data_IF_617549765617
#
_entry.id   IF_617549765617
#
_cell.length_a   1.000
_cell.length_b   1.000
_cell.length_c   1.000
_cell.angle_alpha   90.00
_cell.angle_beta   90.00
_cell.angle_gamma   90.00
#
_symmetry.space_group_name_H-M   'P 1'
#
loop_
_entity.id
_entity.type
_entity.pdbx_description
1 polymer ?
#
# COMPACT_ATOMS: atom_id res chain seq x y z
N UNK A 1 18.00 -1.03 -15.08
CA UNK A 1 17.69 -0.62 -13.78
C UNK A 1 16.74 -0.25 -12.99
N UNK A 2 15.33 -0.81 -13.85
CA UNK A 2 14.08 -1.26 -13.10
C UNK A 2 14.20 -2.46 -12.29
N UNK A 3 14.53 -3.99 -12.98
CA UNK A 3 14.99 -4.56 -12.20
C UNK A 3 15.45 -4.37 -10.69
N UNK A 4 16.60 -3.43 -10.67
CA UNK A 4 16.95 -3.25 -9.63
C UNK A 4 16.09 -2.67 -8.46
N UNK A 5 15.38 -1.68 -9.17
CA UNK A 5 14.28 -1.24 -8.25
C UNK A 5 13.18 -2.04 -7.69
N UNK A 6 12.88 -3.10 -8.25
CA UNK A 6 12.01 -4.20 -8.09
C UNK A 6 12.19 -4.77 -6.82
N UNK A 7 13.59 -5.29 -7.34
CA UNK A 7 14.07 -6.18 -6.42
C UNK A 7 14.06 -5.57 -4.83
N UNK A 8 14.57 -4.02 -4.94
CA UNK A 8 14.45 -3.07 -3.77
C UNK A 8 13.55 -3.15 -3.64
N UNK A 9 12.01 -2.70 -3.90
CA UNK A 9 10.89 -2.46 -3.14
C UNK A 9 10.47 -3.45 -2.57
N UNK A 10 10.36 -4.59 -3.59
CA UNK A 10 10.29 -5.61 -2.49
C UNK A 10 10.64 -6.53 -1.11
N UNK A 11 11.57 -5.74 -0.59
CA UNK A 11 12.35 -6.16 0.65
C UNK A 11 11.66 -5.18 1.41
N UNK A 12 11.11 -4.14 1.13
CA UNK A 12 10.35 -3.09 1.43
C UNK A 12 9.08 -3.82 2.58
N UNK A 13 8.25 -4.76 1.28
CA UNK A 13 7.15 -5.17 1.57
C UNK A 13 7.10 -6.51 2.40
N UNK A 14 6.86 -6.87 3.37
CA UNK A 14 6.32 -7.71 4.56
C UNK A 14 5.72 -9.11 3.68
N UNK A 15 6.08 -10.40 3.92
CA UNK A 15 5.59 -11.44 3.59
C UNK A 15 3.82 -11.18 3.52
N UNK A 16 2.71 -11.78 2.87
CA UNK A 16 1.51 -12.02 3.26
C UNK A 16 0.57 -10.31 3.42
N UNK A 17 1.32 -9.66 2.96
CA UNK A 17 0.67 -7.96 2.71
C UNK A 17 -0.82 -7.99 1.70
N UNK A 18 -1.25 -7.14 2.29
CA UNK A 18 -2.72 -6.89 1.45
C UNK A 18 -1.57 -5.42 0.67
N UNK A 19 -1.70 -5.27 -0.61
CA UNK A 19 -0.53 -4.44 -1.23
C UNK A 19 -2.12 -3.80 -2.14
N UNK A 20 -2.15 -2.33 -1.95
CA UNK A 20 -2.79 -1.37 -2.72
C UNK A 20 -1.91 -0.81 -3.85
N UNK A 21 -1.63 -0.82 -5.46
CA UNK A 21 -0.53 -0.46 -5.95
C UNK A 21 -1.51 0.50 -7.01
N UNK A 22 -1.29 2.03 -6.29
CA UNK A 22 -1.84 3.06 -7.23
C UNK A 22 -1.09 3.71 -8.33
N UNK A 23 -1.65 3.99 -9.21
CA UNK A 23 -1.16 4.10 -10.80
C UNK A 23 -0.37 2.85 -11.21
N UNK A 24 -1.75 1.80 -11.36
CA UNK A 24 -0.63 0.54 -11.36
C UNK A 24 -0.21 0.26 -12.88
N UNK A 25 -0.91 0.90 -13.39
CA UNK A 25 -0.54 0.84 -15.10
C UNK A 25 -1.19 -0.55 -15.75
N UNK A 26 -0.11 -1.42 -16.26
CA UNK A 26 0.11 -2.69 -16.47
C UNK A 26 0.11 -3.41 -14.97
N UNK A 27 0.31 -3.19 -14.20
CA UNK A 27 0.02 -4.06 -12.92
C UNK A 27 1.78 -4.21 -12.42
N UNK A 28 2.76 -3.78 -13.15
CA UNK A 28 3.68 -4.79 -13.25
C UNK A 28 5.14 -4.54 -11.26
N UNK A 29 4.29 -3.86 -10.71
CA UNK A 29 4.91 -3.80 -9.41
C UNK A 29 4.44 -4.17 -8.45
N UNK A 30 3.29 -4.27 -8.53
CA UNK A 30 1.38 -5.05 -7.80
C UNK A 30 1.86 -6.68 -7.69
N UNK A 31 1.97 -7.28 -9.62
CA UNK A 31 1.83 -8.17 -8.91
C UNK A 31 3.12 -9.02 -9.48
N UNK A 32 4.41 -8.64 -9.34
CA UNK A 32 5.74 -8.91 -8.98
C UNK A 32 5.70 -8.74 -7.23
N UNK A 33 5.10 -8.14 -6.84
CA UNK A 33 5.06 -8.39 -5.41
C UNK A 33 4.32 -9.48 -4.98
N UNK A 34 2.96 -9.66 -5.63
CA UNK A 34 2.38 -11.26 -5.75
C UNK A 34 3.07 -12.13 -5.89
N UNK A 35 3.75 -12.45 -7.04
CA UNK A 35 4.47 -13.74 -7.13
C UNK A 35 5.80 -13.77 -5.73
N UNK A 36 6.89 -12.76 -5.87
CA UNK A 36 7.73 -12.64 -4.37
C UNK A 36 7.43 -12.61 -2.98
N UNK A 37 6.20 -12.39 -2.75
CA UNK A 37 5.78 -11.75 -0.95
C UNK A 37 4.58 -12.54 -0.87
N UNK A 38 4.12 -13.14 -1.51
CA UNK A 38 3.07 -14.32 -1.20
C UNK A 38 1.78 -13.38 -0.73
N UNK A 39 1.78 -11.84 -1.44
CA UNK A 39 0.58 -10.96 -0.89
C UNK A 39 -1.21 -11.98 -0.92
N UNK A 40 -1.47 -11.31 0.53
CA UNK A 40 -2.89 -11.79 0.62
C UNK A 40 -3.57 -11.28 -0.09
N UNK A 41 -3.50 -10.62 -1.03
CA UNK A 41 -4.45 -9.12 -1.66
C UNK A 41 -3.29 -8.65 -2.64
N UNK A 42 -3.72 -8.19 -3.51
CA UNK A 42 -3.46 -6.85 -4.60
C UNK A 42 -4.87 -6.28 -5.30
N UNK A 43 -4.37 -4.98 -4.98
CA UNK A 43 -5.22 -4.27 -5.55
C UNK A 43 -4.68 -2.81 -6.62
N UNK A 44 -4.66 -3.24 -7.88
CA UNK A 44 -4.06 -2.71 -8.53
C UNK A 44 -5.56 -1.51 -9.18
N UNK A 45 -4.88 -0.41 -9.45
CA UNK A 45 -5.70 0.51 -9.29
C UNK A 45 -5.41 1.57 -10.52
N UNK A 46 -6.20 2.05 -11.18
CA UNK A 46 -5.73 2.63 -12.96
C UNK A 46 -6.63 3.56 -13.41
N UNK A 47 -6.38 4.59 -13.89
CA UNK A 47 -7.05 5.55 -14.52
C UNK A 47 -7.65 5.41 -16.26
N UNK A 48 -6.33 4.95 -16.74
CA UNK A 48 -6.60 4.84 -17.41
C UNK A 48 -6.80 3.29 -18.17
N UNK A 49 -7.84 2.98 -18.73
CA UNK A 49 -8.68 2.16 -19.30
C UNK A 49 -7.76 1.02 -20.19
N UNK A 50 -7.61 1.55 -21.19
CA UNK A 50 -6.41 1.21 -22.50
C UNK A 50 -5.72 0.12 -21.57
N UNK A 51 -4.75 0.59 -20.57
CA UNK A 51 -3.42 0.00 -19.48
C UNK A 51 -4.42 -2.02 -19.11
N UNK A 52 -5.86 -1.67 -19.00
CA UNK A 52 -5.94 -3.43 -18.70
C UNK A 52 -5.90 -4.25 -19.72
N UNK A 53 -5.82 -4.29 -20.64
CA UNK A 53 -5.38 -5.10 -21.76
C UNK A 53 -4.11 -5.96 -21.79
N UNK A 54 -3.16 -5.27 -21.14
CA UNK A 54 -1.59 -5.06 -21.09
C UNK A 54 -1.27 -5.87 -19.18
N UNK A 55 -2.33 -5.42 -18.81
CA UNK A 55 -2.48 -6.06 -17.47
C UNK A 55 -3.28 -7.46 -17.40
N UNK A 56 -4.09 -7.54 -17.82
CA UNK A 56 -4.74 -8.77 -18.28
C UNK A 56 -3.58 -10.00 -18.53
N UNK A 57 -2.85 -9.54 -20.13
CA UNK A 57 -1.85 -10.31 -20.91
C UNK A 57 -0.45 -10.67 -19.70
N UNK A 58 -0.29 -9.52 -18.28
CA UNK A 58 0.64 -9.82 -17.41
C UNK A 58 0.13 -10.52 -16.30
N UNK A 59 -1.32 -10.81 -16.09
CA UNK A 59 -1.82 -11.88 -15.42
C UNK A 59 -1.57 -13.25 -15.74
N UNK A 60 -1.90 -13.35 -17.13
CA UNK A 60 -1.72 -14.84 -18.08
C UNK A 60 -0.03 -15.06 -17.68
N UNK A 61 0.63 -14.52 -17.51
CA UNK A 61 2.09 -14.57 -17.77
C UNK A 61 2.53 -15.16 -16.49
N UNK A 62 1.62 -14.79 -15.22
CA UNK A 62 1.90 -15.16 -13.91
C UNK A 62 2.02 -16.33 -13.34
N UNK A 63 3.16 -17.39 -12.86
CA UNK A 63 3.18 -18.52 -12.51
C UNK A 63 1.97 -18.77 -11.89
N UNK A 64 1.33 -20.43 -11.90
CA UNK A 64 0.47 -20.87 -11.77
C UNK A 64 0.36 -20.87 -9.39
N UNK A 65 1.70 -20.67 -9.32
CA UNK A 65 2.11 -20.72 -8.13
C UNK A 65 1.13 -19.55 -7.21
N UNK A 66 1.21 -18.65 -8.02
CA UNK A 66 1.16 -17.61 -6.94
C UNK A 66 -0.53 -17.22 -6.51
N UNK A 67 -0.59 -17.77 -5.54
CA UNK A 67 -1.70 -17.23 -4.17
C UNK A 67 -1.73 -16.68 -3.71
N UNK A 68 -2.90 -15.49 -4.95
CA UNK A 68 -2.90 -13.57 -4.41
C UNK A 68 -4.10 -13.79 -4.90
N UNK A 69 -4.86 -12.98 -3.95
CA UNK A 69 -6.47 -12.23 -4.32
C UNK A 69 -5.78 -11.05 -5.50
N UNK A 70 -5.72 -11.09 -6.60
CA UNK A 70 -5.19 -9.72 -7.13
C UNK A 70 -6.35 -9.12 -8.10
N UNK A 71 -6.58 -8.14 -7.97
CA UNK A 71 -8.05 -7.70 -8.45
C UNK A 71 -7.55 -5.98 -9.54
N UNK A 72 -7.96 -6.04 -10.60
CA UNK A 72 -7.99 -4.42 -11.12
C UNK A 72 -8.67 -3.52 -10.56
N UNK A 73 -9.03 -2.53 -10.75
CA UNK A 73 -9.79 -1.69 -10.52
C UNK A 73 -9.97 -0.47 -11.35
N UNK A 74 -10.69 0.23 -12.25
CA UNK A 74 -10.53 1.31 -13.89
C UNK A 74 -11.08 2.68 -12.45
N UNK A 75 -10.33 3.40 -12.03
CA UNK A 75 -10.39 4.26 -11.06
C UNK A 75 -9.36 5.45 -11.24
N UNK A 76 -10.03 6.51 -11.09
CA UNK A 76 -9.40 7.53 -10.43
C UNK A 76 -8.68 6.97 -8.46
N UNK A 77 -7.51 7.14 -8.65
CA UNK A 77 -7.09 6.96 -6.90
C UNK A 77 -7.45 8.13 -6.51
N UNK A 78 -8.05 9.45 -6.72
CA UNK A 78 -7.85 10.34 -6.39
C UNK A 78 -9.33 11.02 -5.47
N UNK A 79 -10.32 10.19 -6.68
CA UNK A 79 -11.71 10.83 -6.07
C UNK A 79 -12.03 10.11 -4.55
N UNK A 80 -11.84 8.71 -4.23
CA UNK A 80 -12.31 8.24 -3.04
C UNK A 80 -11.02 7.45 -2.47
N UNK A 81 -9.91 8.44 -2.29
CA UNK A 81 -9.06 7.88 -1.99
C UNK A 81 -8.91 6.46 -0.84
N UNK A 82 -9.58 7.12 0.20
CA UNK A 82 -9.81 5.93 1.57
C UNK A 82 -9.99 4.57 1.25
N UNK A 83 -10.95 4.44 0.02
CA UNK A 83 -11.28 2.97 -0.26
C UNK A 83 -9.65 2.36 -0.57
N UNK A 84 -9.12 2.34 -1.20
CA UNK A 84 -7.66 1.95 -2.17
C UNK A 84 -6.92 1.99 -0.54
N UNK A 85 -6.94 3.04 0.26
CA UNK A 85 -5.79 2.99 1.24
C UNK A 85 -6.41 2.02 2.60
N UNK A 86 -7.56 1.93 2.89
CA UNK A 86 -8.30 0.94 4.17
C UNK A 86 -8.01 -0.21 3.59
N UNK A 87 -7.92 -1.48 4.73
CA UNK A 87 -7.39 -2.69 4.41
C UNK A 87 -6.44 -2.75 3.67
N UNK A 88 -5.47 -2.20 3.46
CA UNK A 88 -3.97 -2.08 2.83
C UNK A 88 -3.17 -2.06 4.10
N UNK A 89 -2.33 -3.18 4.27
CA UNK A 89 -0.70 -3.19 4.91
C UNK A 89 -0.04 -2.10 3.76
N UNK A 90 0.31 -2.22 3.47
CA UNK A 90 1.26 -1.44 2.16
C UNK A 90 0.52 -0.46 0.87
N UNK A 91 0.59 0.44 0.74
CA UNK A 91 0.50 1.04 -0.33
C UNK A 91 1.94 0.88 -1.39
N UNK A 92 1.70 1.07 -2.75
CA UNK A 92 2.75 1.43 -3.75
C UNK A 92 1.51 3.02 -4.61
N UNK A 93 2.90 3.70 -4.86
CA UNK A 93 2.73 5.03 -5.54
C UNK A 93 3.60 5.32 -6.62
N UNK A 94 3.59 5.38 -7.98
CA UNK A 94 4.08 5.77 -8.98
C UNK A 94 3.78 6.63 -9.95
N UNK A 95 3.34 8.18 -9.57
CA UNK A 95 2.30 8.71 -9.99
C UNK A 95 2.95 9.54 -11.70
N UNK A 96 2.32 9.99 -12.10
CA UNK A 96 3.02 10.79 -13.26
C UNK A 96 3.93 11.90 -12.86
N UNK A 97 4.98 12.58 -13.64
CA UNK A 97 5.75 13.62 -13.24
C UNK A 97 4.97 14.68 -12.32
N UNK A 98 3.81 14.97 -12.37
CA UNK A 98 3.01 16.18 -12.07
C UNK A 98 3.11 15.92 -10.58
N UNK A 99 3.27 14.59 -9.72
CA UNK A 99 2.90 14.18 -8.47
C UNK A 99 1.84 13.51 -8.08
N UNK A 100 1.34 13.81 -6.93
CA UNK A 100 0.25 13.42 -6.50
C UNK A 100 -0.85 14.13 -6.25
N UNK A 101 -2.14 13.96 -6.91
CA UNK A 101 -3.41 14.50 -6.76
C UNK A 101 -3.34 14.78 -4.95
N UNK A 102 -3.93 16.23 -5.03
CA UNK A 102 -3.50 17.22 -3.53
C UNK A 102 -5.12 16.40 -2.54
N UNK A 103 -5.95 15.64 -2.74
CA UNK A 103 -7.06 14.68 -2.64
C UNK A 103 -6.69 13.49 -2.09
N UNK A 104 -5.32 13.16 -2.43
CA UNK A 104 -4.98 11.83 -2.24
C UNK A 104 -3.75 12.09 -1.37
N UNK A 105 -2.99 13.10 -1.27
CA UNK A 105 -2.44 13.64 -0.41
C UNK A 105 -2.85 14.13 1.13
N UNK A 106 -4.12 14.82 0.68
CA UNK A 106 -4.84 14.84 2.10
C UNK A 106 -5.31 13.70 2.99
N UNK A 107 -5.74 12.63 2.27
CA UNK A 107 -5.95 11.15 2.67
C UNK A 107 -4.81 10.76 3.17
N UNK A 108 -3.71 10.69 2.92
CA UNK A 108 -2.62 10.28 3.15
C UNK A 108 -2.47 10.76 4.36
N UNK A 109 -2.63 12.19 4.62
CA UNK A 109 -2.14 13.01 5.56
C UNK A 109 -2.83 12.61 7.01
N UNK A 110 -4.69 12.41 6.60
CA UNK A 110 -5.27 12.16 7.81
C UNK A 110 -6.07 10.66 8.08
N UNK A 111 -4.75 9.89 7.36
CA UNK A 111 -5.56 8.24 7.48
C UNK A 111 -5.22 7.82 9.23
N UNK A 112 -4.41 8.46 10.18
CA UNK A 112 -4.60 8.54 11.29
C UNK A 112 -5.74 9.07 11.84
N UNK A 113 -6.84 9.63 11.38
CA UNK A 113 -7.55 10.28 12.09
C UNK A 113 -8.98 9.44 11.87
N UNK A 114 -8.54 8.80 10.42
CA UNK A 114 -9.88 7.70 9.18
C UNK A 114 -9.60 6.35 10.37
N UNK A 115 -8.13 5.85 10.75
CA UNK A 115 -8.04 4.73 11.72
C UNK A 115 -8.95 4.96 13.54
N UNK A 116 -9.14 6.41 13.84
CA UNK A 116 -9.64 6.23 15.02
C UNK A 116 -11.22 6.57 14.73
N UNK A 117 -11.61 7.05 13.95
CA UNK A 117 -13.12 6.86 13.21
C UNK A 117 -13.49 5.38 13.43
N UNK A 118 -12.81 4.26 12.10
CA UNK A 118 -13.12 3.32 12.17
C UNK A 118 -13.35 2.16 13.80
N UNK A 119 -12.12 2.85 14.37
CA UNK A 119 -11.93 2.00 15.71
C UNK A 119 -12.95 2.52 16.61
N UNK A 120 -13.35 3.62 16.73
CA UNK A 120 -14.59 4.43 17.71
C UNK A 120 -16.27 3.79 17.36
N UNK A 121 -16.25 3.48 16.27
CA UNK A 121 -17.56 3.14 15.33
C UNK A 121 -17.63 1.20 15.54
N UNK A 122 -16.76 0.56 15.98
CA UNK A 122 -16.60 -0.57 15.89
C UNK A 122 -17.07 -1.33 17.79
N UNK A 123 -16.72 -0.30 18.83
CA UNK A 123 -16.95 -0.65 19.79
C UNK A 123 -18.40 -0.08 20.40
N UNK A 124 -19.10 0.88 19.75
CA UNK A 124 -20.65 1.33 19.51
C UNK A 124 -21.89 0.49 18.87
N UNK A 125 -21.49 -0.60 18.63
CA UNK A 125 -22.33 -2.03 18.03
C UNK A 125 -22.55 -3.22 18.17
N UNK A 126 -23.22 -3.67 18.76
CA UNK A 126 -23.87 -4.75 19.27
C UNK A 126 -25.48 -4.53 18.92
N UNK A 127 -25.60 -4.54 17.57
CA UNK A 127 -26.93 -4.02 17.22
C UNK A 127 -26.73 -4.40 15.68
N UNK A 128 -27.28 -5.24 15.00
CA UNK A 128 -27.53 -5.23 13.34
C UNK A 128 -28.04 -4.51 12.66
N UNK A 129 -27.77 -3.60 12.04
CA UNK A 129 -28.19 -3.38 11.05
C UNK A 129 -26.41 -3.09 9.83
N UNK A 130 -26.90 -3.83 8.71
CA UNK A 130 -25.70 -4.05 7.50
C UNK A 130 -26.51 -2.67 6.90
N UNK A 131 -25.53 -2.05 7.19
CA UNK A 131 -25.57 -0.21 6.34
C UNK A 131 -24.80 -0.56 5.37
N UNK A 132 -25.31 -0.81 4.00
CA UNK A 132 -25.01 -1.04 2.69
C UNK A 132 -24.17 0.08 1.97
N UNK A 133 -22.95 0.46 2.27
CA UNK A 133 -22.18 1.26 2.24
C UNK A 133 -21.70 1.23 0.78
N UNK A 134 -22.38 2.25 -0.19
CA UNK A 134 -22.41 2.64 -1.15
C UNK A 134 -21.47 2.54 -2.21
N UNK A 135 -20.06 2.67 -1.50
CA UNK A 135 -18.83 3.00 -1.86
C UNK A 135 -18.07 1.44 -2.31
N UNK A 136 -18.31 0.44 -1.61
CA UNK A 136 -18.27 -0.92 -1.37
C UNK A 136 -19.03 -1.56 -2.52
N UNK A 137 -19.93 -1.10 -2.80
CA UNK A 137 -20.61 -1.90 -4.17
C UNK A 137 -20.49 -1.03 -5.52
N UNK A 138 -20.08 0.41 -5.49
CA UNK A 138 -19.39 0.96 -7.04
C UNK A 138 -18.21 0.42 -6.93
N UNK A 139 -17.12 0.07 -6.18
CA UNK A 139 -16.14 -0.49 -6.11
C UNK A 139 -16.25 -2.19 -7.04
N UNK A 140 -16.78 -2.64 -6.37
CA UNK A 140 -17.37 -4.12 -6.60
C UNK A 140 -17.88 -4.36 -8.56
N UNK A 141 -18.59 -3.29 -9.21
CA UNK A 141 -18.94 -3.24 -10.36
C UNK A 141 -17.93 -2.98 -11.54
N UNK A 142 -16.54 -2.37 -11.28
CA UNK A 142 -15.71 -2.01 -12.12
C UNK A 142 -14.32 -2.61 -11.98
N UNK A 143 -14.81 -4.01 -11.69
CA UNK A 143 -13.15 -4.64 -10.82
C UNK A 143 -13.22 -5.88 -11.76
N UNK A 144 -12.18 -6.25 -12.39
CA UNK A 144 -11.46 -7.38 -12.33
C UNK A 144 -11.03 -8.25 -11.33
N UNK A 145 -11.72 -9.49 -10.92
CA UNK A 145 -10.97 -10.48 -9.61
C UNK A 145 -10.58 -11.68 -10.55
N UNK A 146 -9.43 -11.94 -9.90
CA UNK A 146 -8.70 -13.17 -10.81
C UNK A 146 -7.80 -13.31 -9.09
N UNK A 147 -8.35 -15.56 -9.00
CA UNK A 147 -8.05 -15.88 -8.01
C UNK A 147 -9.19 -16.61 -7.04
N UNK A 148 -8.83 -17.48 -6.10
CA UNK A 148 -9.82 -18.92 -5.98
C UNK A 148 -10.24 -18.28 -4.74
N UNK A 149 -10.25 -17.45 -3.89
CA UNK A 149 -10.40 -16.61 -2.64
C UNK A 149 -11.85 -15.73 -2.52
N UNK A 150 -13.12 -15.62 -2.10
CA UNK A 150 -13.93 -14.74 -1.81
C UNK A 150 -12.77 -14.11 -0.91
N UNK A 151 -13.65 -12.45 -0.72
CA UNK A 151 -13.19 -11.60 0.42
C UNK A 151 -13.75 -12.10 1.61
N UNK A 152 -12.90 -11.92 2.58
CA UNK A 152 -13.62 -12.53 4.14
C UNK A 152 -14.74 -11.43 4.24
N UNK A 153 -16.08 -11.97 4.98
CA UNK A 153 -17.02 -10.63 5.14
C UNK A 153 -16.56 -9.89 6.02
N UNK A 154 -15.33 -9.89 7.25
CA UNK A 154 -14.64 -8.85 7.84
C UNK A 154 -13.84 -8.42 7.69
N UNK A 155 -14.09 -7.21 6.58
CA UNK A 155 -12.92 -6.13 6.05
C UNK A 155 -12.33 -5.70 7.13
N UNK A 156 -10.97 -6.04 7.60
CA UNK A 156 -10.03 -5.63 8.16
C UNK A 156 -9.64 -3.75 8.21
N UNK A 157 -10.17 -3.37 9.25
CA UNK A 157 -10.33 -2.02 9.58
C UNK A 157 -8.77 -1.43 9.61
N UNK A 158 -7.96 -2.03 9.20
CA UNK A 158 -6.56 -1.68 9.41
C UNK A 158 -6.14 -0.45 8.28
N UNK A 159 -5.29 0.21 8.57
CA UNK A 159 -4.42 1.07 7.50
C UNK A 159 -3.44 0.95 7.20
N UNK A 160 -2.62 1.28 5.88
CA UNK A 160 -1.22 1.39 5.69
C UNK A 160 -0.32 1.99 6.51
N UNK A 161 0.75 0.75 6.69
CA UNK A 161 1.88 0.84 7.90
C UNK A 161 2.92 1.60 6.55
N UNK A 162 3.02 1.08 5.66
CA UNK A 162 3.99 1.39 4.70
C UNK A 162 3.93 2.13 3.59
N UNK A 163 4.23 3.38 2.98
CA UNK A 163 3.94 3.40 1.74
C UNK A 163 5.49 4.05 1.27
N UNK A 164 5.10 3.01 -0.18
CA UNK A 164 6.23 2.98 -1.13
C UNK A 164 5.78 4.08 -2.21
N UNK A 165 7.11 5.09 -2.23
CA UNK A 165 6.71 6.25 -3.40
C UNK A 165 7.85 5.83 -4.75
N UNK A 166 7.33 5.66 -5.66
CA UNK A 166 8.28 5.65 -6.93
C UNK A 166 8.19 6.97 -7.67
N UNK A 167 9.25 8.19 -7.78
CA UNK A 167 8.93 8.94 -8.54
C UNK A 167 10.06 9.48 -9.38
N UNK A 168 9.60 9.48 -10.76
CA UNK A 168 10.95 10.36 -11.77
C UNK A 168 10.59 11.62 -11.86
N UNK A 169 9.47 12.53 -10.95
CA UNK A 169 9.65 14.08 -10.96
C UNK A 169 10.64 14.10 -9.65
N UNK A 170 11.37 15.07 -9.90
CA UNK A 170 11.96 15.55 -8.05
C UNK A 170 11.65 16.42 -8.10
N UNK A 171 11.22 17.34 -8.32
CA UNK A 171 10.18 18.32 -8.01
C UNK A 171 9.01 18.40 -7.26
N UNK A 172 8.04 17.97 -7.78
CA UNK A 172 7.07 17.06 -7.54
C UNK A 172 6.98 16.27 -6.20
N UNK A 173 8.12 15.35 -6.52
CA UNK A 173 8.52 14.76 -5.17
C UNK A 173 9.26 15.09 -3.86
N UNK A 174 9.71 16.38 -3.72
CA UNK A 174 10.21 17.50 -3.27
C UNK A 174 8.93 17.61 -2.36
N UNK A 175 7.88 18.34 -2.96
CA UNK A 175 6.46 18.95 -2.24
C UNK A 175 5.52 17.58 -1.70
N UNK A 176 5.37 16.81 -2.55
CA UNK A 176 4.65 15.69 -1.90
C UNK A 176 5.32 15.13 -0.40
N UNK A 177 6.73 15.00 -0.34
CA UNK A 177 7.34 15.24 0.97
C UNK A 177 7.49 15.28 1.44
N UNK A 178 7.43 16.68 1.24
CA UNK A 178 7.55 17.61 2.62
C UNK A 178 6.05 17.62 2.95
N UNK A 179 4.90 17.56 2.23
CA UNK A 179 3.33 17.76 2.83
C UNK A 179 3.49 16.39 3.39
N UNK A 180 3.67 15.28 3.01
CA UNK A 180 3.77 13.78 3.76
C UNK A 180 4.25 14.36 5.12
N UNK A 181 5.08 14.83 4.97
CA UNK A 181 6.06 14.80 6.57
C UNK A 181 5.42 15.86 7.64
N UNK A 182 5.25 17.18 6.90
CA UNK A 182 4.05 17.78 7.81
C UNK A 182 3.21 17.61 8.78
N UNK A 183 2.22 15.91 8.34
CA UNK A 183 1.15 15.64 8.91
C UNK A 183 2.13 14.69 10.42
N UNK A 184 3.34 14.24 10.35
CA UNK A 184 3.34 13.87 10.95
C UNK A 184 3.09 12.51 10.95
N UNK A 185 1.89 11.97 10.25
CA UNK A 185 1.60 10.57 10.38
C UNK A 185 2.37 9.56 9.43
N UNK A 186 3.35 9.84 8.79
CA UNK A 186 4.43 9.83 7.79
C UNK A 186 6.10 10.06 8.81
N UNK A 187 6.83 8.95 8.61
CA UNK A 187 8.08 9.37 8.35
C UNK A 187 8.73 9.00 7.20
N UNK A 188 10.24 9.78 6.48
CA UNK A 188 10.73 8.97 5.21
C UNK A 188 11.68 8.29 6.42
N UNK A 189 11.69 6.71 5.81
CA UNK A 189 12.71 5.83 6.55
C UNK A 189 13.71 5.38 6.01
N UNK A 190 13.86 5.45 4.61
CA UNK A 190 14.94 5.44 3.42
C UNK A 190 14.35 6.06 1.65
N UNK A 191 15.31 6.79 1.45
CA UNK A 191 15.18 6.74 0.01
C UNK A 191 16.23 5.90 -0.59
N UNK A 192 16.25 5.93 -2.08
CA UNK A 192 17.14 5.47 -2.81
C UNK A 192 16.67 6.08 -4.71
N UNK A 193 18.40 6.48 -5.02
CA UNK A 193 18.26 6.62 -6.57
C UNK A 193 18.48 5.93 -7.43
N UNK A 194 17.80 6.13 -8.40
CA UNK A 194 17.91 4.99 -9.34
C UNK A 194 18.89 5.71 -10.39
N UNK A 195 19.62 5.63 -11.44
CA UNK A 195 19.71 5.90 -13.07
C UNK A 195 18.78 5.10 -14.14
N UNK A 196 17.55 5.14 -14.52
CA UNK A 196 17.08 4.18 -15.58
C UNK A 196 17.49 5.01 -16.66
N UNK A 197 18.25 6.51 -16.73
CA UNK A 197 18.47 7.07 -18.58
C UNK A 197 19.62 7.82 -18.49
N UNK A 198 21.00 7.22 -18.64
CA UNK A 198 22.20 7.51 -18.37
C UNK A 198 22.05 8.99 -19.62
N UNK A 199 22.84 10.34 -19.34
CA UNK A 199 22.75 10.81 -19.93
C UNK A 199 21.93 12.36 -20.17
N UNK A 200 20.79 11.36 -19.06
CA UNK A 200 19.76 12.29 -19.08
C UNK A 200 19.84 13.50 -17.63
N UNK A 201 19.47 14.76 -17.35
CA UNK A 201 19.41 15.07 -15.98
C UNK A 201 17.41 14.10 -15.25
N UNK A 202 17.51 13.12 -15.86
CA UNK A 202 15.84 12.28 -14.80
C UNK A 202 17.11 11.78 -14.06
N UNK A 203 15.90 10.98 -12.58
CA UNK A 203 16.56 10.50 -11.47
C UNK A 203 15.13 9.65 -11.24
N UNK A 204 15.06 8.63 -10.88
CA UNK A 204 14.09 7.25 -10.10
C UNK A 204 14.43 7.84 -9.03
N UNK A 205 13.09 8.03 -8.18
CA UNK A 205 13.66 7.53 -6.68
C UNK A 205 12.58 6.61 -6.40
N UNK A 206 12.97 5.91 -4.76
CA UNK A 206 12.16 4.92 -4.08
C UNK A 206 12.44 5.69 -2.77
N UNK A 207 11.01 6.43 -2.38
CA UNK A 207 11.33 6.75 -1.11
C UNK A 207 10.18 5.74 -0.22
N UNK A 208 10.67 5.17 1.01
CA UNK A 208 9.80 4.39 1.82
C UNK A 208 9.31 5.13 2.78
N UNK A 209 8.11 5.34 3.48
CA UNK A 209 7.36 5.97 4.59
C UNK A 209 7.24 4.97 5.37
N UNK A 210 6.85 5.23 6.73
CA UNK A 210 6.63 4.53 7.53
C UNK A 210 5.90 5.19 8.37
N UNK A 211 4.53 4.47 8.80
CA UNK A 211 3.73 5.38 10.04
C UNK A 211 4.34 4.82 11.89
N UNK A 212 4.67 6.04 12.41
CA UNK A 212 4.65 5.80 13.83
C UNK A 212 4.40 4.86 14.22
N UNK A 213 5.13 3.45 15.09
CA UNK A 213 4.44 1.92 16.01
C UNK A 213 4.13 2.70 17.19
N UNK A 214 3.01 2.73 17.59
CA UNK A 214 2.89 2.73 19.43
C UNK A 214 3.73 1.57 19.83
N UNK A 215 4.49 2.01 20.13
CA UNK A 215 5.29 1.16 21.26
C UNK A 215 4.50 0.36 22.23
N UNK A 216 4.38 -0.93 22.22
CA UNK A 216 3.32 -1.42 22.81
C UNK A 216 4.49 -1.62 24.43
N UNK A 217 3.72 -1.35 25.31
CA UNK A 217 4.41 -1.37 26.52
C UNK A 217 4.29 -2.56 26.88
N UNK A 218 5.81 -3.22 27.52
CA UNK A 218 6.14 -4.10 28.44
C UNK A 218 5.78 -5.53 28.21
N UNK A 219 6.41 -6.49 28.07
CA UNK A 219 6.60 -7.70 28.83
C UNK A 219 8.16 -7.92 29.16
N UNK A 220 8.62 -7.09 30.51
CA UNK A 220 9.97 -7.03 30.94
C UNK A 220 10.20 -8.37 31.13
N UNK A 221 10.79 -9.39 31.02
CA UNK A 221 11.41 -10.56 31.30
C UNK A 221 12.11 -10.28 32.47
N UNK A 222 11.52 -10.38 33.82
CA UNK A 222 12.45 -10.69 35.10
C UNK A 222 13.43 -11.71 34.81
N UNK A 223 14.65 -11.43 34.95
CA UNK A 223 15.84 -12.58 34.93
C UNK A 223 15.53 -13.00 36.26
N UNK A 224 15.35 -14.43 36.50
CA UNK A 224 15.88 -14.66 37.87
C UNK A 224 16.70 -14.70 38.16
N UNK A 225 17.92 -13.95 39.00
CA UNK A 225 18.56 -14.17 39.52
C UNK A 225 19.44 -15.39 40.13
N UNK A 226 19.57 -16.61 39.81
CA UNK A 226 19.85 -17.33 41.18
C UNK A 226 21.54 -17.46 41.44
N UNK A 227 21.59 -16.74 42.64
CA UNK A 227 22.92 -17.04 43.03
C UNK A 227 23.13 -18.08 43.91
N UNK A 228 23.88 -18.45 43.18
CA UNK A 228 24.89 -20.21 43.35
C UNK A 228 25.70 -19.51 44.65
N UNK A 229 25.04 -19.94 45.67
CA UNK A 229 26.05 -19.98 47.19
C UNK A 229 27.07 -21.22 47.42
N UNK A 230 28.19 -20.67 47.45
CA UNK A 230 29.39 -21.08 48.01
C UNK A 230 29.37 -22.74 48.84
N UNK A 231 29.28 -23.93 48.50
CA UNK A 231 30.28 -24.55 49.24
C UNK A 231 30.44 -26.21 48.55
#
# INVERSE_FOLDING_TARGET
AFDTLLRKLQRYVPYESAVADLYAGAGVIGLSLAATRKCRSVKCIEINKESKASFEKTIERLPSTVDSSITWHHADASKEPFLWLVGSDVVIIDPPRKGLDASLIDALKNISSVERKALSSSESSNSSQEEKRPWVLRAKEASVQIGSKPLPANIPQSVPQTLIYISCGWESFKEDCKSLLSSKAWYLEKAHGFNFFPGTQSIEVLAVFKRPQKKKSGKKKKKHLQRAVKH
#
